data_IF_608788911443
#
_entry.id   IF_608788911443
#
_cell.length_a   1.000
_cell.length_b   1.000
_cell.length_c   1.000
_cell.angle_alpha   90.00
_cell.angle_beta   90.00
_cell.angle_gamma   90.00
#
_symmetry.space_group_name_H-M   'P 1'
#
loop_
_entity.id
_entity.type
_entity.pdbx_description
1 polymer ?
#
# COMPACT_ATOMS: atom_id res chain seq x y z
N UNK A 1 36.03 -5.95 14.28
CA UNK A 1 34.82 -6.29 13.56
C UNK A 1 33.67 -5.13 14.29
N UNK A 2 32.63 -4.68 12.82
CA UNK A 2 31.94 -3.91 13.27
C UNK A 2 30.83 -4.50 13.51
N UNK A 3 30.11 -3.81 15.11
CA UNK A 3 29.13 -4.31 15.55
C UNK A 3 27.63 -3.63 14.88
N UNK A 4 27.73 -4.36 13.72
CA UNK A 4 26.41 -4.29 13.03
C UNK A 4 24.41 -4.48 13.82
N UNK A 5 24.04 -3.09 14.38
CA UNK A 5 22.75 -3.07 14.46
C UNK A 5 21.71 -2.81 14.04
N UNK A 6 21.04 -4.09 13.36
CA UNK A 6 19.61 -3.64 12.36
C UNK A 6 18.71 -2.84 13.32
N UNK A 7 18.37 -1.42 12.79
CA UNK A 7 17.24 -0.69 13.28
C UNK A 7 16.60 -1.19 12.59
N UNK A 8 15.16 -0.39 12.74
CA UNK A 8 13.56 -0.41 12.28
C UNK A 8 13.15 0.45 12.73
N UNK A 9 12.72 1.32 11.56
CA UNK A 9 11.99 2.04 11.28
C UNK A 9 10.85 2.46 11.91
N UNK A 10 9.62 3.13 12.22
CA UNK A 10 8.18 3.17 12.49
C UNK A 10 8.12 4.79 12.42
N UNK A 11 6.17 4.72 12.27
CA UNK A 11 6.12 6.03 12.56
C UNK A 11 6.18 7.07 13.52
N UNK A 12 7.10 6.70 14.24
CA UNK A 12 7.51 7.59 15.22
C UNK A 12 8.95 7.41 15.27
N UNK A 13 9.52 6.89 15.02
CA UNK A 13 11.07 6.49 14.89
C UNK A 13 11.48 6.23 13.27
N UNK A 14 11.97 7.15 12.37
CA UNK A 14 12.20 6.81 11.12
C UNK A 14 13.57 8.09 11.16
N UNK A 15 14.49 7.33 10.18
CA UNK A 15 15.23 8.90 9.55
C UNK A 15 15.17 8.65 8.03
N UNK A 16 14.95 10.05 7.14
CA UNK A 16 14.72 10.39 6.31
C UNK A 16 16.58 9.59 5.14
N UNK A 17 15.96 9.41 4.36
CA UNK A 17 16.84 9.16 3.01
C UNK A 17 17.52 9.94 2.61
N UNK A 18 18.47 9.76 1.89
CA UNK A 18 19.25 10.73 1.05
C UNK A 18 19.25 10.15 -0.41
N UNK A 19 18.90 10.76 -1.66
CA UNK A 19 18.85 10.22 -2.74
C UNK A 19 19.48 11.32 -3.46
N UNK A 20 20.69 11.30 -4.26
CA UNK A 20 21.24 12.40 -5.01
C UNK A 20 21.07 11.82 -6.51
N UNK A 21 19.75 12.71 -7.43
CA UNK A 21 19.69 12.23 -8.58
C UNK A 21 20.65 12.90 -9.64
N UNK A 22 21.43 12.31 -10.30
CA UNK A 22 22.91 12.28 -11.37
C UNK A 22 21.82 12.94 -12.45
N UNK A 23 21.90 13.55 -13.26
CA UNK A 23 21.50 13.74 -14.78
C UNK A 23 19.91 13.40 -14.96
N UNK A 24 19.42 12.69 -14.47
CA UNK A 24 18.36 11.52 -14.85
C UNK A 24 16.66 12.27 -14.26
N UNK A 25 16.16 11.51 -14.45
CA UNK A 25 14.26 11.56 -13.77
C UNK A 25 14.30 10.62 -11.99
N UNK A 26 14.03 12.32 -11.12
CA UNK A 26 14.21 11.62 -9.85
C UNK A 26 13.38 10.49 -9.29
N UNK A 27 12.57 9.96 -10.25
CA UNK A 27 11.34 8.67 -10.62
C UNK A 27 12.17 7.48 -10.59
N UNK A 28 13.22 7.34 -11.02
CA UNK A 28 13.83 6.07 -11.11
C UNK A 28 15.19 6.03 -9.77
N UNK A 29 15.00 6.81 -8.90
CA UNK A 29 15.67 7.01 -8.22
C UNK A 29 15.16 6.55 -6.26
N UNK A 30 15.17 5.72 -5.45
CA UNK A 30 14.42 5.77 -4.14
C UNK A 30 14.62 7.63 -3.17
N UNK A 31 13.51 7.37 -2.64
CA UNK A 31 12.85 8.97 -2.35
C UNK A 31 12.55 8.93 -1.55
N UNK A 32 11.25 9.01 -0.68
CA UNK A 32 11.29 9.52 0.74
C UNK A 32 11.41 7.80 1.39
N UNK A 33 11.14 7.96 2.75
CA UNK A 33 11.16 7.19 4.02
C UNK A 33 9.55 6.52 3.73
N UNK A 34 9.01 5.33 3.72
CA UNK A 34 7.86 4.93 3.90
C UNK A 34 6.89 5.50 5.09
N UNK A 35 7.25 5.54 6.32
CA UNK A 35 6.64 6.07 7.47
C UNK A 35 6.77 7.71 7.78
N UNK A 36 7.97 8.06 6.34
CA UNK A 36 7.58 9.97 6.40
C UNK A 36 6.14 10.14 5.72
N UNK A 37 6.13 8.97 4.62
CA UNK A 37 4.81 9.38 3.57
C UNK A 37 3.58 9.09 3.94
N UNK A 38 3.75 8.08 4.73
CA UNK A 38 2.65 7.65 5.33
C UNK A 38 2.02 8.54 6.77
N UNK A 39 3.08 8.75 7.35
CA UNK A 39 2.96 10.21 8.18
C UNK A 39 2.53 11.72 7.78
N UNK A 40 2.72 11.79 6.58
CA UNK A 40 2.16 13.35 5.65
C UNK A 40 0.95 12.55 5.03
N UNK A 41 0.56 11.50 5.06
CA UNK A 41 -0.85 11.29 4.41
C UNK A 41 -2.20 11.06 5.36
N UNK A 42 -3.40 11.52 4.11
CA UNK A 42 -4.64 10.91 4.90
C UNK A 42 -4.73 9.48 5.10
N UNK A 43 -5.51 9.33 5.79
CA UNK A 43 -5.74 7.84 6.56
C UNK A 43 -6.40 6.94 4.90
N UNK A 44 -5.71 5.60 4.12
CA UNK A 44 -5.85 4.66 3.04
C UNK A 44 -6.13 5.62 1.82
N UNK A 45 -5.41 6.63 1.77
CA UNK A 45 -4.44 7.51 0.65
C UNK A 45 -3.06 6.21 0.26
N UNK A 46 -3.44 6.01 -1.30
CA UNK A 46 -2.71 5.20 -2.08
C UNK A 46 -1.04 5.77 -2.83
N UNK A 47 0.22 6.44 -1.92
CA UNK A 47 0.58 7.03 -2.38
C UNK A 47 2.26 5.96 -2.75
N UNK A 48 2.26 6.16 -4.24
CA UNK A 48 3.22 5.37 -5.56
C UNK A 48 4.47 5.86 -4.46
N UNK A 49 5.17 5.35 -4.40
CA UNK A 49 7.03 5.36 -3.56
C UNK A 49 7.88 4.43 -4.42
N UNK A 50 7.86 3.71 -5.07
CA UNK A 50 8.23 3.08 -6.40
C UNK A 50 7.35 2.40 -7.38
N UNK A 51 8.29 2.49 -8.72
CA UNK A 51 7.33 2.17 -9.92
C UNK A 51 8.39 1.37 -11.12
N UNK A 52 7.88 0.73 -11.38
CA UNK A 52 8.63 -0.63 -12.66
C UNK A 52 7.41 -0.81 -13.48
N UNK A 53 7.74 0.11 -14.64
CA UNK A 53 6.57 -0.11 -15.70
C UNK A 53 5.29 0.00 -14.82
N UNK A 54 4.21 -0.75 -15.26
CA UNK A 54 2.97 -0.62 -14.41
C UNK A 54 2.91 -1.00 -13.25
N UNK A 55 4.03 -1.76 -12.63
CA UNK A 55 4.22 -2.17 -11.43
C UNK A 55 3.96 -1.49 -10.29
N UNK A 56 3.58 -0.67 -9.19
CA UNK A 56 3.95 0.28 -8.33
C UNK A 56 3.91 -0.38 -6.73
N UNK A 57 4.84 0.46 -6.09
CA UNK A 57 4.46 0.15 -4.22
C UNK A 57 4.34 1.09 -3.96
N UNK A 58 2.83 1.05 -3.39
CA UNK A 58 2.15 1.98 -2.94
C UNK A 58 2.31 2.46 -1.29
N UNK A 59 2.35 3.35 -0.18
CA UNK A 59 2.36 3.66 1.02
C UNK A 59 0.95 4.22 1.31
N UNK A 60 0.33 3.38 1.94
CA UNK A 60 -0.38 3.52 2.89
C UNK A 60 -0.48 3.66 4.25
N UNK A 61 -1.25 4.88 4.74
CA UNK A 61 -1.13 4.70 6.53
C UNK A 61 -2.83 3.88 6.32
N UNK A 62 -2.88 2.86 7.33
CA UNK A 62 -4.10 2.37 7.83
C UNK A 62 -4.36 2.83 8.95
N UNK A 63 -5.49 3.67 8.99
CA UNK A 63 -5.72 4.41 10.43
C UNK A 63 -7.60 4.43 10.23
N UNK A 64 -8.67 3.57 11.12
CA UNK A 64 -9.88 3.11 10.71
C UNK A 64 -9.85 2.31 10.13
N UNK A 65 -11.08 1.98 9.63
CA UNK A 65 -11.55 1.32 8.39
C UNK A 65 -11.63 1.87 6.95
N UNK A 66 -10.87 1.16 6.23
CA UNK A 66 -11.22 1.59 5.07
C UNK A 66 -12.41 1.42 3.61
N UNK A 67 -12.05 1.86 2.45
CA UNK A 67 -13.47 1.28 1.79
C UNK A 67 -13.17 -0.02 1.53
N UNK A 68 -14.07 -0.59 0.87
CA UNK A 68 -13.88 -1.95 0.33
C UNK A 68 -12.93 -1.98 -0.81
N UNK A 69 -11.90 -2.54 -0.98
CA UNK A 69 -11.23 -2.68 -2.53
C UNK A 69 -11.40 -3.85 -3.32
N UNK A 70 -11.43 -3.81 -4.54
CA UNK A 70 -10.86 -4.93 -5.39
C UNK A 70 -10.16 -4.84 -5.99
N UNK A 71 -9.33 -5.92 -6.65
CA UNK A 71 -8.33 -5.88 -8.41
C UNK A 71 -8.80 -7.05 -8.95
N UNK A 72 -8.25 -6.88 -10.44
CA UNK A 72 -8.34 -7.72 -11.45
C UNK A 72 -7.33 -8.98 -11.46
N UNK A 73 -6.23 -8.30 -10.49
CA UNK A 73 -4.93 -9.26 -9.99
C UNK A 73 -4.66 -9.35 -8.92
N UNK A 74 -3.90 -9.96 -8.45
CA UNK A 74 -2.96 -10.59 -7.21
C UNK A 74 -2.52 -9.52 -6.67
N UNK A 75 -2.96 -8.74 -5.45
CA UNK A 75 -1.70 -7.70 -4.65
C UNK A 75 -1.10 -8.62 -3.65
N UNK A 76 -0.53 -7.64 -3.03
CA UNK A 76 0.72 -8.14 -2.23
C UNK A 76 0.66 -6.53 -0.76
N UNK A 77 -0.15 -6.98 0.59
CA UNK A 77 0.13 -5.86 1.33
C UNK A 77 1.01 -6.56 2.40
N UNK A 78 2.09 -5.40 2.57
CA UNK A 78 3.29 -5.92 3.71
C UNK A 78 2.86 -4.72 4.57
N UNK A 79 2.71 -5.59 6.16
CA UNK A 79 2.45 -4.35 7.39
C UNK A 79 4.21 -4.18 7.80
N UNK A 80 4.00 -2.75 7.57
CA UNK A 80 5.22 -1.94 7.97
C UNK A 80 4.92 -1.76 9.61
N UNK A 81 4.48 -1.37 9.90
CA UNK A 81 4.08 -0.99 11.07
C UNK A 81 3.05 -0.88 11.87
N UNK A 82 2.71 -0.73 13.20
CA UNK A 82 1.14 -1.25 13.95
C UNK A 82 0.71 -2.70 13.86
N UNK A 83 -0.48 -2.70 13.58
CA UNK A 83 -1.33 -4.16 13.24
C UNK A 83 -2.22 -3.55 12.83
N UNK A 84 -2.74 -4.25 11.34
CA UNK A 84 -3.64 -3.88 10.36
C UNK A 84 -4.49 -5.67 10.29
N UNK A 85 -5.73 -5.32 10.40
CA UNK A 85 -6.62 -6.89 10.09
C UNK A 85 -6.70 -6.32 8.70
N UNK A 86 -6.82 -7.41 7.27
CA UNK A 86 -7.93 -7.67 6.23
C UNK A 86 -8.87 -8.52 6.19
N UNK A 87 -10.21 -7.66 5.76
CA UNK A 87 -11.08 -8.73 5.81
C UNK A 87 -11.08 -8.73 4.19
N UNK A 88 -12.14 -9.77 4.23
CA UNK A 88 -11.97 -10.44 2.52
C UNK A 88 -13.36 -11.39 2.39
N UNK A 89 -14.18 -10.68 1.23
CA UNK A 89 -14.96 -11.50 0.54
C UNK A 89 -14.69 -12.24 -0.53
N UNK A 90 -15.02 -13.04 -0.99
CA UNK A 90 -15.09 -13.67 -2.37
C UNK A 90 -16.51 -12.55 -2.91
N UNK A 91 -15.75 -11.97 -4.37
CA UNK A 91 -17.21 -11.75 -4.83
C UNK A 91 -17.94 -11.87 -6.14
N UNK A 92 -19.25 -11.70 -6.07
CA UNK A 92 -20.02 -12.24 -6.90
C UNK A 92 -19.71 -11.78 -8.48
N UNK A 93 -19.87 -12.30 -9.46
CA UNK A 93 -19.44 -11.79 -10.79
C UNK A 93 -19.25 -10.36 -11.11
N UNK A 94 -20.98 -10.31 -10.82
CA UNK A 94 -21.18 -8.79 -10.97
C UNK A 94 -20.50 -7.54 -10.16
N UNK A 95 -19.95 -7.85 -9.16
CA UNK A 95 -19.17 -6.58 -8.48
C UNK A 95 -17.47 -7.17 -8.47
N UNK A 96 -17.11 -8.07 -9.56
CA UNK A 96 -15.55 -8.33 -9.58
C UNK A 96 -15.58 -7.22 -11.10
N UNK A 97 -14.03 -7.05 -11.14
CA UNK A 97 -13.55 -5.74 -12.14
C UNK A 97 -14.06 -6.30 -13.37
N UNK A 98 -14.61 -6.08 -14.45
CA UNK A 98 -14.91 -6.51 -15.58
C UNK A 98 -14.31 -5.83 -16.94
N UNK A 99 -13.85 -4.64 -16.55
CA UNK A 99 -12.81 -3.72 -17.31
C UNK A 99 -11.27 -4.04 -17.65
N UNK A 100 -11.07 -4.90 -18.69
CA UNK A 100 -9.86 -5.44 -18.10
C UNK A 100 -8.51 -4.47 -18.38
N UNK A 101 -8.75 -3.03 -18.99
CA UNK A 101 -8.25 -2.10 -18.51
C UNK A 101 -7.88 -1.07 -17.62
N UNK A 102 -8.65 -1.78 -16.77
CA UNK A 102 -9.09 -1.22 -14.81
C UNK A 102 -7.53 -2.06 -14.78
N UNK A 103 -6.37 -1.84 -14.41
CA UNK A 103 -4.96 -2.09 -13.21
C UNK A 103 -5.52 -1.29 -12.37
N UNK A 104 -4.60 -1.83 -11.13
CA UNK A 104 -4.26 -1.47 -9.48
C UNK A 104 -6.15 -2.24 -9.31
N UNK A 105 -5.77 -1.37 -7.82
CA UNK A 105 -7.46 -1.52 -6.72
C UNK A 105 -8.31 -0.16 -7.53
N UNK A 106 -9.59 -0.86 -7.41
CA UNK A 106 -10.55 -0.16 -7.31
C UNK A 106 -11.66 -0.12 -5.79
N UNK A 107 -12.68 0.75 -5.97
CA UNK A 107 -13.31 0.87 -4.98
C UNK A 107 -14.78 0.01 -5.44
N UNK A 108 -15.00 -0.88 -4.56
CA UNK A 108 -16.41 -1.83 -4.42
C UNK A 108 -17.62 -0.68 -4.36
N UNK A 109 -18.54 -0.99 -5.48
CA UNK A 109 -19.58 -0.07 -5.17
C UNK A 109 -20.56 -0.78 -4.02
N UNK A 110 -20.70 -0.09 -2.82
CA UNK A 110 -21.61 -0.21 -1.93
C UNK A 110 -20.86 -1.73 -0.98
N UNK A 111 -21.60 -2.43 -0.29
CA UNK A 111 -21.58 -3.86 0.26
C UNK A 111 -20.83 -4.80 -0.38
N UNK A 112 -20.05 -5.13 -0.50
CA UNK A 112 -19.53 -6.60 -1.26
C UNK A 112 -20.44 -8.02 -0.67
N UNK A 113 -21.02 -8.44 -2.08
CA UNK A 113 -21.52 -9.10 -2.42
C UNK A 113 -21.38 -10.30 -2.28
N UNK A 114 -21.63 -11.25 -1.18
CA UNK A 114 -20.40 -12.74 -2.06
C UNK A 114 -20.06 -13.40 -0.91
N UNK A 115 -19.53 -14.70 -1.08
CA UNK A 115 -18.99 -15.16 0.41
C UNK A 115 -18.00 -14.79 1.54
N UNK A 116 -17.94 -14.39 2.58
CA UNK A 116 -16.77 -14.31 3.32
C UNK A 116 -15.99 -15.11 3.32
N UNK A 117 -14.61 -14.76 3.49
CA UNK A 117 -13.64 -15.72 3.21
C UNK A 117 -12.69 -15.68 4.70
N UNK A 118 -13.03 -14.55 5.40
CA UNK A 118 -12.35 -14.72 6.76
C UNK A 118 -11.56 -12.95 7.03
N UNK A 119 -10.93 -12.63 7.62
CA UNK A 119 -9.51 -12.01 7.93
C UNK A 119 -8.79 -13.06 8.26
N UNK A 120 -7.38 -11.44 8.27
CA UNK A 120 -6.10 -11.73 8.56
C UNK A 120 -5.34 -10.51 9.34
N UNK A 121 -4.86 -11.11 10.30
CA UNK A 121 -4.16 -9.89 11.33
C UNK A 121 -2.78 -9.45 10.77
N UNK A 122 -2.41 -8.64 10.47
CA UNK A 122 -0.83 -8.79 9.90
C UNK A 122 -0.18 -7.54 11.39
N UNK A 123 0.86 -8.22 11.47
CA UNK A 123 1.98 -7.20 12.16
C UNK A 123 3.06 -6.79 11.52
N UNK A 124 3.82 -6.23 12.08
CA UNK A 124 5.43 -5.41 11.25
C UNK A 124 6.14 -6.99 10.54
N UNK A 125 5.97 -6.86 9.58
CA UNK A 125 6.88 -7.91 8.29
C UNK A 125 6.48 -8.87 8.02
N UNK A 126 4.74 -8.76 8.50
CA UNK A 126 3.98 -9.75 8.23
C UNK A 126 3.41 -9.69 6.64
N UNK A 127 2.94 -10.24 5.71
CA UNK A 127 2.47 -10.04 4.21
C UNK A 127 1.50 -10.94 4.05
N UNK A 128 0.46 -10.03 3.49
CA UNK A 128 -0.54 -10.76 2.79
C UNK A 128 -1.26 -10.51 1.59
N UNK A 129 -1.83 -11.85 0.84
CA UNK A 129 -1.88 -11.69 -0.08
C UNK A 129 -3.54 -11.44 -0.51
N UNK A 130 -3.58 -10.93 -1.56
CA UNK A 130 -5.29 -10.01 -1.52
C UNK A 130 -5.31 -10.52 -2.92
N UNK A 131 -6.36 -11.86 -3.26
CA UNK A 131 -6.56 -12.53 -4.90
C UNK A 131 -7.21 -11.84 -5.32
N UNK A 132 -7.09 -11.76 -6.73
CA UNK A 132 -7.97 -11.06 -7.84
C UNK A 132 -9.44 -11.71 -7.37
N UNK A 133 -10.52 -10.96 -8.14
CA UNK A 133 -12.27 -10.63 -7.78
C UNK A 133 -12.37 -11.62 -6.52
N UNK A 134 -11.59 -10.72 -5.45
CA UNK A 134 -12.29 -10.90 -3.94
C UNK A 134 -12.00 -9.23 -3.79
N UNK A 135 -13.13 -8.84 -2.72
CA UNK A 135 -12.83 -7.63 -1.78
C UNK A 135 -12.10 -7.80 -0.82
N UNK A 136 -11.30 -6.53 -0.19
CA UNK A 136 -10.54 -6.77 0.72
C UNK A 136 -10.78 -5.44 1.50
N UNK A 137 -10.79 -5.31 2.86
CA UNK A 137 -10.77 -3.77 3.58
C UNK A 137 -10.12 -4.54 4.52
N UNK A 138 -9.54 -2.87 4.80
CA UNK A 138 -8.54 -2.77 6.18
C UNK A 138 -8.64 -2.05 7.28
N UNK A 139 -8.77 -2.57 8.35
CA UNK A 139 -9.18 -2.42 9.56
C UNK A 139 -7.73 -1.80 10.30
N UNK A 140 -7.59 -0.64 11.35
CA UNK A 140 -6.81 -0.81 11.75
C UNK A 140 -7.13 0.05 13.30
N UNK A 141 -6.95 -0.30 14.64
CA UNK A 141 -7.50 0.34 15.81
C UNK A 141 -6.40 2.05 16.16
N UNK A 142 -5.11 1.85 15.81
CA UNK A 142 -3.87 2.49 15.68
C UNK A 142 -3.28 2.87 14.03
N UNK A 143 -3.26 3.66 14.43
CA UNK A 143 -2.22 4.11 13.00
C UNK A 143 -0.94 2.98 12.76
N UNK A 144 -1.11 2.67 11.76
CA UNK A 144 -0.23 1.96 10.90
C UNK A 144 0.20 2.10 9.20
N UNK A 145 1.64 1.26 8.82
CA UNK A 145 1.62 1.04 7.73
C UNK A 145 1.53 -0.06 6.73
N UNK A 146 0.92 0.10 5.58
CA UNK A 146 1.38 -0.84 4.61
C UNK A 146 1.90 -0.52 3.47
N UNK A 147 2.98 -1.33 2.92
CA UNK A 147 2.85 -1.09 1.59
C UNK A 147 2.11 -2.30 0.94
N UNK A 148 2.00 -1.67 -0.18
CA UNK A 148 0.91 -2.41 -1.31
C UNK A 148 1.91 -3.24 -2.68
N UNK A 149 2.09 -3.97 -3.23
CA UNK A 149 2.43 -4.17 -4.27
C UNK A 149 1.23 -4.60 -5.45
N UNK A 150 1.34 -3.57 -6.30
CA UNK A 150 0.40 -3.60 -7.22
C UNK A 150 0.03 -3.08 -8.45
N UNK A 151 -0.33 -2.86 -9.53
CA UNK A 151 -0.65 -2.09 -10.60
C UNK A 151 -0.86 -0.97 -10.88
N UNK A 152 -0.22 0.16 -10.99
CA UNK A 152 -0.70 1.37 -11.00
C UNK A 152 -2.19 1.66 -11.67
N UNK A 153 -2.93 2.61 -11.08
CA UNK A 153 -4.74 2.41 -11.14
C UNK A 153 -5.07 3.91 -10.59
N UNK A 154 -6.65 3.95 -10.96
CA UNK A 154 -6.95 4.88 -10.54
C UNK A 154 -7.23 5.59 -9.24
N UNK A 155 -6.64 4.54 -8.35
CA UNK A 155 -7.00 5.63 -7.02
C UNK A 155 -4.84 5.48 -6.44
N UNK A 156 -4.20 5.05 -7.37
CA UNK A 156 -2.78 5.32 -7.21
C UNK A 156 -2.37 6.94 -6.75
N UNK A 157 -1.55 7.84 -6.18
CA UNK A 157 -1.52 9.01 -5.94
C UNK A 157 0.01 9.02 -6.37
N UNK A 158 0.31 10.17 -7.45
CA UNK A 158 1.65 10.09 -7.52
C UNK A 158 2.15 11.76 -6.80
N UNK A 159 3.22 11.54 -6.13
CA UNK A 159 3.97 12.63 -5.33
C UNK A 159 4.99 13.11 -5.22
N UNK A 160 5.64 12.79 -6.58
CA UNK A 160 6.81 12.87 -6.81
C UNK A 160 7.78 13.86 -6.09
N UNK A 161 7.42 14.88 -6.22
CA UNK A 161 8.06 16.43 -5.85
C UNK A 161 7.91 16.57 -4.47
N UNK A 162 7.02 16.02 -3.83
CA UNK A 162 6.59 15.81 -2.36
C UNK A 162 7.99 14.91 -1.49
N UNK A 163 7.80 13.48 -2.28
CA UNK A 163 8.19 12.45 -1.83
C UNK A 163 9.69 12.66 -2.65
N UNK A 164 10.47 12.79 -3.14
CA UNK A 164 11.78 12.57 -3.45
C UNK A 164 12.58 13.72 -2.69
N UNK A 165 13.66 12.93 -2.24
CA UNK A 165 14.67 13.55 -1.54
C UNK A 165 16.13 13.93 -2.15
N UNK A 166 15.94 15.19 -2.58
CA UNK A 166 17.28 16.01 -3.25
C UNK A 166 18.26 15.92 -2.44
N UNK A 167 19.84 15.98 -2.36
CA UNK A 167 20.73 16.31 -1.05
C UNK A 167 20.46 17.81 -1.00
#
# INVERSE_FOLDING_TARGET
MSDYQTRFGSLNDYEKGRVEPIADDARHYAFSNCFEIANNSAAYEKVVFGQNMEYVMEVIRAEGDSPWYTCAHDEFALCMDGEVEIHLVKLEAAQQVQDPEKEGAVLVEGEPQGKKMGWMKLGRGHQGMLPAGSAYQFRSSNPGVIILQTCKGELSIERWEEICQTA
#
